data_IF_412161072478
#
_entry.id   IF_412161072478
#
_cell.length_a   1.000
_cell.length_b   1.000
_cell.length_c   1.000
_cell.angle_alpha   90.00
_cell.angle_beta   90.00
_cell.angle_gamma   90.00
#
_symmetry.space_group_name_H-M   'P 1'
#
loop_
_entity.id
_entity.type
_entity.pdbx_description
1 polymer ?
#
# COMPACT_ATOMS: atom_id res chain seq x y z
N UNK A 1 8.06 -49.98 -7.29
CA UNK A 1 8.83 -48.89 -7.15
C UNK A 1 8.66 -47.44 -7.58
N UNK A 2 8.38 -47.56 -9.03
CA UNK A 2 7.33 -46.32 -9.57
C UNK A 2 6.26 -45.46 -9.00
N UNK A 3 5.53 -46.33 -8.61
CA UNK A 3 3.97 -45.46 -7.96
C UNK A 3 4.85 -44.59 -6.58
N UNK A 4 6.09 -45.33 -5.74
CA UNK A 4 6.60 -44.26 -4.86
C UNK A 4 7.09 -43.47 -5.51
N UNK A 5 8.01 -43.26 -6.64
CA UNK A 5 8.80 -42.13 -7.22
C UNK A 5 7.39 -41.15 -7.90
N UNK A 6 6.75 -41.56 -8.16
CA UNK A 6 5.41 -40.90 -8.59
C UNK A 6 4.76 -39.94 -7.22
N UNK A 7 4.73 -40.42 -6.13
CA UNK A 7 3.83 -40.00 -5.04
C UNK A 7 4.77 -39.05 -4.85
N UNK A 8 6.17 -38.65 -4.74
CA UNK A 8 7.09 -38.26 -4.00
C UNK A 8 7.21 -36.86 -4.55
N UNK A 9 7.39 -37.12 -5.89
CA UNK A 9 7.36 -36.21 -6.88
C UNK A 9 6.30 -35.28 -7.16
N UNK A 10 5.18 -35.51 -6.80
CA UNK A 10 4.04 -34.95 -6.60
C UNK A 10 3.75 -34.00 -5.15
N UNK A 11 4.43 -34.64 -4.14
CA UNK A 11 3.79 -33.93 -2.94
C UNK A 11 5.12 -32.95 -2.65
N UNK A 12 6.35 -33.21 -3.43
CA UNK A 12 7.22 -31.99 -3.76
C UNK A 12 6.78 -31.15 -4.61
N UNK A 13 6.47 -31.11 -5.60
CA UNK A 13 5.69 -30.10 -6.07
C UNK A 13 4.73 -29.30 -5.92
N UNK A 14 3.73 -30.06 -5.14
CA UNK A 14 2.61 -29.56 -4.36
C UNK A 14 3.43 -28.25 -3.11
N UNK A 15 4.18 -28.61 -2.37
CA UNK A 15 5.30 -27.75 -1.44
C UNK A 15 5.92 -26.58 -2.19
N UNK A 16 6.47 -26.63 -3.29
CA UNK A 16 7.38 -25.47 -3.95
C UNK A 16 5.94 -24.82 -4.44
N UNK A 17 5.18 -25.25 -5.22
CA UNK A 17 3.89 -24.48 -5.56
C UNK A 17 3.31 -23.49 -4.38
N UNK A 18 3.23 -24.03 -3.20
CA UNK A 18 2.53 -23.54 -1.90
C UNK A 18 3.25 -22.26 -1.50
N UNK A 19 5.18 -22.73 -1.66
CA UNK A 19 6.00 -21.65 -1.22
C UNK A 19 6.06 -21.08 -1.59
N UNK A 20 5.22 -20.31 -3.21
CA UNK A 20 5.32 -19.25 -4.11
C UNK A 20 4.71 -18.57 -4.23
N UNK A 21 3.16 -18.99 -3.36
CA UNK A 21 1.90 -18.38 -3.22
C UNK A 21 2.16 -17.34 -2.24
N UNK A 22 3.37 -17.33 -1.51
CA UNK A 22 3.14 -16.39 -0.13
C UNK A 22 3.78 -14.98 -0.50
N UNK A 23 3.57 -14.78 -1.60
CA UNK A 23 4.16 -13.31 -1.66
C UNK A 23 3.44 -12.11 -2.67
N UNK A 24 2.06 -12.19 -2.44
CA UNK A 24 1.04 -11.65 -3.34
C UNK A 24 -0.06 -11.67 -2.19
N UNK A 25 0.10 -10.74 -1.05
CA UNK A 25 -0.23 -11.09 -0.19
C UNK A 25 -1.30 -9.33 -0.24
N UNK A 26 -2.59 -8.72 0.30
CA UNK A 26 -2.75 -7.61 -0.25
C UNK A 26 -3.28 -7.52 1.44
N UNK A 27 -2.85 -6.33 2.14
CA UNK A 27 -3.04 -5.94 3.11
C UNK A 27 -3.77 -4.86 3.33
N UNK A 28 -5.48 -4.81 4.27
CA UNK A 28 -6.58 -4.08 4.19
C UNK A 28 -6.23 -3.25 5.34
N UNK A 29 -5.94 -2.40 5.54
CA UNK A 29 -6.82 -1.42 6.56
C UNK A 29 -8.01 -1.20 6.64
N UNK A 30 -8.48 -1.28 8.09
CA UNK A 30 -10.05 -1.45 8.13
C UNK A 30 -10.05 -0.48 9.64
N UNK A 31 -9.22 -0.22 10.30
CA UNK A 31 -9.36 0.99 11.14
C UNK A 31 -10.13 1.84 10.93
N UNK A 32 -10.97 2.50 11.90
CA UNK A 32 -11.43 3.93 11.97
C UNK A 32 -10.65 5.56 11.68
N UNK A 33 -11.13 6.45 11.37
CA UNK A 33 -10.50 7.68 11.05
C UNK A 33 -9.90 7.74 11.76
N UNK A 34 -9.72 7.74 12.82
CA UNK A 34 -8.68 8.09 13.97
C UNK A 34 -7.59 7.05 14.62
N UNK A 35 -7.89 6.13 14.06
CA UNK A 35 -7.28 4.94 14.57
C UNK A 35 -5.77 5.19 13.65
N UNK A 36 -4.68 4.57 14.86
CA UNK A 36 -3.06 4.95 14.11
C UNK A 36 -3.03 3.58 12.88
N UNK A 37 -2.33 4.58 11.76
CA UNK A 37 -2.33 3.20 10.91
C UNK A 37 -1.22 2.27 10.86
N UNK A 38 -0.31 2.16 12.00
CA UNK A 38 0.86 1.80 12.49
C UNK A 38 0.34 0.75 13.62
N UNK A 39 -0.56 0.44 14.21
CA UNK A 39 -1.50 -0.23 14.78
C UNK A 39 -1.65 -1.90 13.86
N UNK A 40 -1.28 -2.77 14.30
CA UNK A 40 -1.23 -3.77 13.77
C UNK A 40 -2.78 -4.58 13.79
N UNK A 41 -3.53 -4.56 14.62
CA UNK A 41 -5.23 -4.28 14.49
C UNK A 41 -5.85 -4.26 14.00
N UNK A 42 -5.25 -2.58 13.16
CA UNK A 42 -6.18 -2.12 12.29
C UNK A 42 -6.20 -2.75 10.49
N UNK A 43 -4.84 -4.19 10.61
CA UNK A 43 -4.84 -4.69 9.41
C UNK A 43 -5.61 -5.94 9.00
N UNK A 44 -6.13 -6.68 8.45
CA UNK A 44 -6.18 -7.53 7.83
C UNK A 44 -5.23 -8.86 7.79
N UNK A 45 -4.15 -8.63 8.16
CA UNK A 45 -3.36 -9.44 7.76
C UNK A 45 -2.49 -9.43 9.27
N UNK A 46 -2.90 -8.61 10.17
CA UNK A 46 -1.90 -8.29 11.45
C UNK A 46 -0.60 -7.46 11.28
N UNK A 47 -0.45 -7.04 10.07
CA UNK A 47 1.27 -6.46 10.40
C UNK A 47 0.74 -5.52 9.67
N UNK A 48 0.80 -3.47 9.77
CA UNK A 48 1.41 -2.82 9.13
C UNK A 48 2.39 -2.93 8.28
N UNK A 49 2.40 -1.87 7.24
CA UNK A 49 3.48 -2.20 5.94
C UNK A 49 4.70 -1.74 6.40
N UNK A 50 5.38 -2.52 5.97
CA UNK A 50 6.54 -1.76 5.88
C UNK A 50 7.00 -0.81 5.35
N UNK A 51 8.31 -0.37 5.35
CA UNK A 51 8.40 1.20 5.17
C UNK A 51 8.71 1.03 3.15
N UNK A 52 8.97 -0.40 3.16
CA UNK A 52 9.18 -0.46 1.36
C UNK A 52 8.18 -1.95 0.94
N UNK A 53 6.84 -1.03 0.16
CA UNK A 53 6.33 -1.65 -0.50
C UNK A 53 5.91 -2.36 -1.61
N UNK A 54 5.75 -3.79 -1.58
CA UNK A 54 5.90 -4.49 -3.04
C UNK A 54 4.54 -4.98 -3.75
N UNK A 55 3.66 -4.46 -2.88
CA UNK A 55 2.04 -5.10 -2.91
C UNK A 55 1.05 -4.49 -3.31
N UNK A 56 -0.25 -4.86 -2.76
CA UNK A 56 -1.35 -4.15 -2.62
C UNK A 56 -1.57 -3.64 -1.37
N UNK A 57 -2.12 -2.46 -1.27
CA UNK A 57 -2.78 -1.64 -0.07
C UNK A 57 -4.19 -1.29 -0.05
N UNK A 58 -4.69 -1.87 0.34
CA UNK A 58 -6.33 -1.24 0.58
C UNK A 58 -7.03 -0.27 1.80
N UNK A 59 -7.37 0.74 1.72
CA UNK A 59 -7.95 1.34 2.55
C UNK A 59 -8.92 1.20 2.78
N UNK A 60 -9.90 0.52 3.36
CA UNK A 60 -11.74 -0.13 3.27
C UNK A 60 -12.06 0.48 4.37
N UNK A 61 -11.44 1.41 5.25
CA UNK A 61 -12.24 2.47 5.98
C UNK A 61 -11.74 3.54 6.37
N UNK A 62 -12.03 5.11 7.07
CA UNK A 62 -11.55 5.89 6.39
C UNK A 62 -10.42 5.97 7.57
N UNK A 63 -9.42 7.26 7.49
CA UNK A 63 -7.92 6.57 8.19
C UNK A 63 -7.02 8.01 8.18
N UNK A 64 -6.60 8.55 9.34
CA UNK A 64 -5.57 9.22 8.98
C UNK A 64 -4.23 8.80 9.44
N UNK A 65 -3.13 8.94 8.60
CA UNK A 65 -1.69 8.69 8.89
C UNK A 65 -1.49 10.28 9.98
N UNK A 66 -1.03 9.25 11.20
CA UNK A 66 -1.07 11.24 11.98
C UNK A 66 0.43 11.84 11.86
N UNK A 67 0.22 12.54 11.94
CA UNK A 67 1.83 13.67 11.69
C UNK A 67 3.00 13.11 12.55
N UNK A 68 2.49 12.33 14.10
CA UNK A 68 3.36 11.52 15.01
C UNK A 68 4.28 10.63 13.82
N UNK A 69 3.98 10.10 12.48
CA UNK A 69 4.06 9.26 11.73
C UNK A 69 5.50 9.82 10.81
N UNK A 70 6.68 9.61 11.25
CA UNK A 70 7.62 10.20 10.77
C UNK A 70 8.44 8.96 10.08
N UNK A 71 7.58 7.59 9.62
CA UNK A 71 8.54 6.60 8.96
C UNK A 71 7.71 7.00 7.16
N UNK A 72 9.06 6.68 6.26
CA UNK A 72 9.00 6.42 4.93
C UNK A 72 7.98 5.22 4.25
N UNK A 73 7.76 5.82 3.46
CA UNK A 73 6.67 4.74 2.77
C UNK A 73 7.25 4.77 1.49
N UNK A 74 7.60 4.14 0.96
CA UNK A 74 8.29 3.95 -0.35
C UNK A 74 7.33 2.76 -1.52
N UNK A 75 6.46 2.79 -2.26
CA UNK A 75 6.05 2.00 -2.90
C UNK A 75 6.73 1.55 -4.36
N UNK A 76 6.95 0.30 -4.56
CA UNK A 76 7.89 0.02 -4.94
C UNK A 76 7.09 -0.27 -7.01
N UNK A 77 7.50 -0.09 -7.50
CA UNK A 77 6.80 -0.63 -9.33
C UNK A 77 6.34 -1.92 -9.03
N UNK A 78 5.32 -1.62 -9.36
CA UNK A 78 4.21 -2.71 -9.27
C UNK A 78 2.69 -2.74 -8.17
N UNK A 79 3.29 -2.29 -6.93
CA UNK A 79 2.99 -1.78 -5.78
C UNK A 79 1.67 -1.50 -6.23
N UNK A 80 0.52 -1.54 -5.46
CA UNK A 80 -0.85 -0.39 -5.50
C UNK A 80 -1.26 0.41 -4.40
N UNK A 81 -1.96 1.05 -3.80
CA UNK A 81 -2.29 1.68 -3.15
C UNK A 81 -3.94 2.09 -3.45
N UNK A 82 -4.95 1.50 -2.85
CA UNK A 82 -6.51 1.59 -3.54
C UNK A 82 -7.11 2.17 -2.04
N UNK A 83 -7.78 3.40 -3.10
CA UNK A 83 -9.02 4.24 -1.82
C UNK A 83 -10.19 3.28 -1.79
N UNK A 84 -11.20 2.81 -1.41
CA UNK A 84 -12.53 2.54 -1.45
C UNK A 84 -13.02 3.33 -1.87
N UNK A 85 -14.56 3.07 -2.62
CA UNK A 85 -15.62 4.13 -2.63
C UNK A 85 -16.02 4.57 -1.14
N UNK A 86 -16.24 5.60 -1.34
CA UNK A 86 -16.82 6.51 -0.25
C UNK A 86 -15.83 6.58 1.22
N UNK A 87 -14.82 5.90 0.98
CA UNK A 87 -13.51 6.30 2.24
C UNK A 87 -12.51 7.16 1.70
N UNK A 88 -12.34 7.83 2.74
CA UNK A 88 -11.22 8.83 3.11
C UNK A 88 -9.59 8.54 3.62
N UNK A 89 -9.19 8.85 3.19
CA UNK A 89 -7.48 8.53 3.39
C UNK A 89 -7.02 9.67 3.69
N UNK A 90 -6.20 10.49 5.10
CA UNK A 90 -5.56 11.52 4.74
C UNK A 90 -4.74 11.40 5.93
N UNK A 91 -3.21 11.46 4.81
CA UNK A 91 -2.22 11.62 5.45
C UNK A 91 -1.18 12.58 5.82
N UNK A 92 -1.31 13.05 6.85
CA UNK A 92 -1.14 13.69 8.00
C UNK A 92 0.40 13.53 8.39
N UNK A 93 1.03 12.36 7.94
CA UNK A 93 2.64 12.06 8.47
C UNK A 93 3.86 12.69 7.58
N UNK A 94 4.69 13.00 8.95
CA UNK A 94 5.72 13.73 8.45
C UNK A 94 6.90 13.08 7.89
N UNK A 95 6.90 11.62 7.48
CA UNK A 95 7.72 10.80 6.98
C UNK A 95 7.33 11.00 5.28
N UNK A 96 8.69 10.64 4.49
CA UNK A 96 8.28 11.06 3.25
C UNK A 96 7.65 9.47 2.51
N UNK A 97 6.58 10.27 1.30
CA UNK A 97 5.88 9.21 0.32
C UNK A 97 6.24 9.54 -0.91
N UNK A 98 7.12 8.06 -1.47
CA UNK A 98 7.21 7.63 -2.52
C UNK A 98 6.47 7.01 -3.12
N UNK A 99 5.59 6.85 -4.21
CA UNK A 99 5.24 6.23 -5.19
C UNK A 99 5.90 6.02 -6.39
N UNK A 100 5.94 4.82 -6.98
CA UNK A 100 6.89 4.21 -8.19
C UNK A 100 5.02 3.07 -7.93
N UNK A 101 4.57 2.91 -7.80
CA UNK A 101 3.53 1.96 -8.13
C UNK A 101 2.33 2.82 -8.29
N UNK A 102 1.38 2.08 -8.26
CA UNK A 102 -0.01 2.81 -8.50
C UNK A 102 -1.13 3.19 -7.66
N UNK A 103 -1.62 4.40 -7.49
CA UNK A 103 -2.89 4.47 -6.80
C UNK A 103 -3.86 4.10 -7.77
N UNK A 104 -4.89 3.50 -7.00
CA UNK A 104 -6.29 3.48 -7.56
C UNK A 104 -7.43 4.19 -6.52
N UNK A 105 -7.60 5.40 -7.15
CA UNK A 105 -8.37 5.95 -6.01
C UNK A 105 -9.67 6.25 -6.79
N UNK A 106 -10.81 5.33 -5.63
CA UNK A 106 -12.31 5.23 -5.91
C UNK A 106 -12.49 6.18 -5.22
N UNK A 107 -12.30 6.61 -3.81
CA UNK A 107 -12.44 7.11 -2.99
C UNK A 107 -11.46 8.47 -2.68
N UNK A 108 -11.20 8.98 -1.25
CA UNK A 108 -11.12 10.42 -1.67
C UNK A 108 -9.61 10.31 -0.31
N UNK A 109 -8.30 10.99 -1.55
CA UNK A 109 -7.23 10.91 -0.80
C UNK A 109 -6.76 12.52 -0.72
N UNK A 110 -6.55 12.79 0.76
CA UNK A 110 -5.90 14.05 1.06
C UNK A 110 -4.15 13.74 1.89
N UNK A 111 -3.92 15.09 1.30
CA UNK A 111 -2.09 15.29 1.71
C UNK A 111 -1.46 16.65 2.16
N UNK A 112 -1.44 16.76 3.36
CA UNK A 112 -1.29 17.83 3.78
C UNK A 112 0.04 18.69 3.49
N UNK A 113 0.84 17.73 3.28
CA UNK A 113 2.60 18.16 2.74
C UNK A 113 3.03 17.06 2.33
N UNK A 114 3.74 17.88 0.61
CA UNK A 114 4.27 17.14 -0.54
C UNK A 114 6.01 17.63 0.05
N UNK A 115 6.64 16.48 0.85
CA UNK A 115 8.13 16.52 0.12
C UNK A 115 8.58 16.41 -1.36
N UNK A 116 8.70 17.30 -2.35
CA UNK A 116 8.75 17.36 -3.47
C UNK A 116 9.96 15.70 -3.90
N UNK A 117 9.41 14.65 -4.43
CA UNK A 117 10.22 13.63 -5.15
C UNK A 117 8.80 13.21 -6.57
N UNK A 118 7.85 12.64 -5.54
CA UNK A 118 6.18 11.80 -6.72
C UNK A 118 5.95 12.63 -7.55
N UNK A 119 6.35 11.83 -8.82
CA UNK A 119 5.09 12.05 -9.80
C UNK A 119 4.42 11.12 -9.93
N UNK A 120 3.52 11.81 -10.04
CA UNK A 120 1.87 11.29 -9.87
C UNK A 120 1.02 10.90 -11.25
N UNK A 121 1.71 9.90 -11.73
CA UNK A 121 1.01 9.43 -12.84
C UNK A 121 -0.71 9.30 -12.81
N UNK A 122 -1.76 9.81 -13.05
CA UNK A 122 -2.99 10.04 -12.33
C UNK A 122 -3.94 9.61 -13.37
N UNK A 123 -5.21 8.96 -13.15
CA UNK A 123 -6.25 8.63 -14.08
C UNK A 123 -7.45 8.84 -12.64
N UNK A 124 -7.87 10.20 -12.22
CA UNK A 124 -8.69 10.54 -11.52
C UNK A 124 -8.60 11.39 -10.60
N UNK A 125 -10.14 11.93 -10.00
CA UNK A 125 -9.80 13.30 -9.72
C UNK A 125 -9.36 13.71 -8.27
N UNK A 126 -8.19 14.15 -8.40
CA UNK A 126 -7.45 14.90 -7.19
C UNK A 126 -8.42 16.10 -6.69
N UNK A 127 -8.88 15.85 -5.27
CA UNK A 127 -9.25 17.30 -4.82
C UNK A 127 -8.23 17.45 -3.10
N UNK A 128 -6.69 18.41 -3.73
CA UNK A 128 -5.90 19.02 -3.33
C UNK A 128 -5.41 20.29 -3.67
N UNK A 129 -4.65 21.51 -2.83
CA UNK A 129 -4.04 22.13 -3.46
C UNK A 129 -2.81 21.69 -3.22
N UNK A 130 -1.96 21.88 -4.88
CA UNK A 130 -0.85 21.48 -5.03
C UNK A 130 0.21 22.63 -4.83
N UNK A 131 0.66 22.53 -3.72
CA UNK A 131 2.08 23.76 -3.25
C UNK A 131 3.32 23.25 -4.45
N UNK A 132 3.69 23.73 -5.60
CA UNK A 132 4.70 23.10 -6.40
C UNK A 132 5.60 24.31 -6.10
N UNK A 133 6.60 24.13 -5.12
CA UNK A 133 8.03 24.53 -4.89
C UNK A 133 8.79 23.73 -5.86
N UNK A 134 8.30 23.93 -6.98
CA UNK A 134 9.89 23.20 -7.17
C UNK A 134 9.53 23.36 -8.48
N UNK A 135 10.57 24.35 -9.70
CA UNK A 135 9.96 24.19 -11.17
C UNK A 135 10.31 22.94 -11.74
N UNK A 136 9.07 22.99 -12.67
CA UNK A 136 8.92 22.04 -13.82
C UNK A 136 9.59 22.96 -15.00
N UNK A 137 10.62 22.28 -15.16
CA UNK A 137 11.19 23.13 -16.87
C UNK A 137 10.83 22.56 -18.11
N UNK A 138 10.54 22.92 -18.86
CA UNK A 138 10.06 21.78 -19.94
C UNK A 138 10.55 20.81 -20.26
#
# INVERSE_FOLDING_TARGET
MQALLKRISLTLVIVLCSAMVLHAQDNTFTGAVDSNWDLAANWSTGWPPSQHIYQKITIAADCVLPASNTVHYAFHQGSTLQIKVGVSFTNLGTGGWEMYGEIVNEGTYQQTSFNSQGVFAQTGTFVGTLFNDGEITP
#
